data_IF_226139747621
#
_entry.id   IF_226139747621
#
_cell.length_a   1.000
_cell.length_b   1.000
_cell.length_c   1.000
_cell.angle_alpha   90.00
_cell.angle_beta   90.00
_cell.angle_gamma   90.00
#
_symmetry.space_group_name_H-M   'P 1'
#
loop_
_entity.id
_entity.type
_entity.pdbx_description
1 polymer ?
#
# COMPACT_ATOMS: atom_id res chain seq x y z
N UNK A 1 23.44 5.94 9.72
CA UNK A 1 23.42 7.04 7.76
C UNK A 1 22.53 6.29 7.83
N UNK A 2 20.75 6.19 7.68
CA UNK A 2 19.46 6.10 7.36
C UNK A 2 19.50 6.88 6.30
N UNK A 3 19.37 5.85 4.78
CA UNK A 3 19.15 6.47 3.76
C UNK A 3 17.69 6.58 3.85
N UNK A 4 17.41 7.90 3.61
CA UNK A 4 15.70 8.47 3.29
C UNK A 4 15.78 8.06 1.65
N UNK A 5 14.89 6.59 1.68
CA UNK A 5 14.36 6.08 0.52
C UNK A 5 14.09 6.80 0.00
N UNK A 6 13.85 7.33 -1.37
CA UNK A 6 12.68 8.81 -1.73
C UNK A 6 11.50 7.72 -1.70
N UNK A 7 10.51 8.75 -1.61
CA UNK A 7 8.76 8.30 -1.79
C UNK A 7 8.86 8.26 -3.01
N UNK A 8 8.03 6.76 -3.29
CA UNK A 8 7.43 6.65 -4.39
C UNK A 8 6.09 6.41 -4.23
N UNK A 9 5.18 6.57 -5.61
CA UNK A 9 3.96 7.05 -5.42
C UNK A 9 3.52 6.18 -6.90
N UNK A 10 4.08 5.31 -7.22
CA UNK A 10 3.40 4.93 -8.33
C UNK A 10 2.87 3.52 -8.20
N UNK A 11 2.72 2.99 -7.00
CA UNK A 11 2.28 1.65 -6.73
C UNK A 11 0.20 2.01 -6.49
N UNK A 12 -0.48 0.97 -7.86
CA UNK A 12 -1.62 1.14 -8.02
C UNK A 12 -2.17 -0.24 -7.85
N UNK A 13 -3.63 -0.58 -7.51
CA UNK A 13 -3.95 -1.83 -7.36
C UNK A 13 -5.09 -1.79 -6.45
N UNK A 14 -5.68 -3.37 -5.86
CA UNK A 14 -6.59 -3.54 -5.30
C UNK A 14 -5.95 -4.61 -3.81
N UNK A 15 -6.24 -3.75 -2.92
CA UNK A 15 -5.96 -4.68 -1.57
C UNK A 15 -6.61 -5.37 -1.23
N UNK A 16 -5.32 -7.16 -1.40
CA UNK A 16 -6.01 -8.67 -1.54
C UNK A 16 -6.16 -9.32 0.21
N UNK A 17 -4.82 -8.58 0.65
CA UNK A 17 -4.87 -9.18 1.80
C UNK A 17 -4.76 -7.99 3.19
N UNK A 18 -4.81 -8.04 3.98
CA UNK A 18 -4.52 -7.41 5.49
C UNK A 18 -4.25 -8.21 6.29
N UNK A 19 -3.07 -7.84 7.32
CA UNK A 19 -2.54 -8.03 8.38
C UNK A 19 -1.89 -7.61 9.36
N UNK A 20 -2.39 -7.31 10.63
CA UNK A 20 -1.84 -6.18 11.69
C UNK A 20 -1.34 -5.05 10.78
N UNK A 21 -0.20 -4.79 10.67
CA UNK A 21 0.78 -3.59 10.25
C UNK A 21 0.96 -3.90 8.70
N UNK A 22 0.59 -5.43 8.21
CA UNK A 22 0.81 -5.56 6.50
C UNK A 22 -0.33 -5.54 5.84
N UNK A 23 0.37 -5.16 4.39
CA UNK A 23 -1.03 -5.31 3.12
C UNK A 23 -0.19 -6.04 2.34
N UNK A 24 -1.58 -6.33 0.98
CA UNK A 24 -1.11 -6.84 0.07
C UNK A 24 -1.52 -6.78 -0.86
N UNK A 25 -1.07 -5.33 -2.16
CA UNK A 25 -1.84 -4.70 -2.89
C UNK A 25 -1.34 -5.64 -4.45
N UNK A 26 -2.83 -5.89 -5.00
CA UNK A 26 -2.24 -6.70 -6.38
C UNK A 26 -2.63 -5.65 -7.43
N UNK A 27 -1.66 -5.50 -8.18
CA UNK A 27 -1.27 -4.43 -9.44
C UNK A 27 -2.16 -4.60 -10.35
N UNK A 28 -2.66 -4.31 -11.84
CA UNK A 28 -3.17 -4.49 -12.81
C UNK A 28 -2.73 -5.54 -13.18
N UNK A 29 -1.18 -5.12 -13.87
CA UNK A 29 -0.47 -6.33 -14.52
C UNK A 29 -0.28 -7.62 -13.93
N UNK A 30 -0.62 -7.35 -12.34
CA UNK A 30 -0.91 -8.73 -12.05
C UNK A 30 0.12 -9.35 -11.01
N UNK A 31 1.09 -8.61 -10.42
CA UNK A 31 2.24 -8.48 -9.66
C UNK A 31 1.62 -8.31 -8.25
N UNK A 32 2.21 -8.51 -7.13
CA UNK A 32 1.78 -8.60 -5.66
C UNK A 32 3.02 -8.00 -4.74
N UNK A 33 2.69 -6.93 -4.28
CA UNK A 33 2.97 -5.89 -3.72
C UNK A 33 3.08 -5.92 -2.19
N UNK A 34 4.08 -6.33 -1.21
CA UNK A 34 3.73 -6.13 0.07
C UNK A 34 4.35 -4.85 1.15
N UNK A 35 3.37 -4.21 1.49
CA UNK A 35 3.70 -3.40 2.30
C UNK A 35 3.24 -3.50 3.70
N UNK A 36 4.06 -2.72 4.36
CA UNK A 36 4.25 -2.46 5.70
C UNK A 36 3.64 -1.13 6.38
N UNK A 37 2.86 -0.59 6.75
CA UNK A 37 2.37 0.38 7.43
C UNK A 37 3.05 1.13 8.29
N UNK A 38 3.34 2.10 7.87
CA UNK A 38 3.61 3.66 9.26
C UNK A 38 2.77 3.92 9.95
N UNK A 39 3.52 3.80 11.26
CA UNK A 39 2.15 3.91 12.64
C UNK A 39 0.97 4.83 12.12
N UNK A 40 1.06 5.69 11.52
CA UNK A 40 -0.09 6.52 11.33
C UNK A 40 -1.15 6.55 10.29
N UNK A 41 -0.63 5.56 9.48
CA UNK A 41 -1.63 5.37 8.39
C UNK A 41 -2.99 4.31 8.65
N UNK A 42 -3.19 4.29 10.01
CA UNK A 42 -4.35 3.93 10.25
C UNK A 42 -4.91 2.41 9.65
N UNK A 43 -4.24 1.03 9.96
CA UNK A 43 -4.91 -0.19 9.81
C UNK A 43 -6.19 -0.29 9.41
N UNK A 44 -7.21 0.45 10.20
CA UNK A 44 -8.43 0.54 10.21
C UNK A 44 -9.03 0.98 8.55
N UNK A 45 -8.57 1.91 7.67
CA UNK A 45 -8.49 2.94 7.04
C UNK A 45 -7.95 1.46 5.68
N UNK A 46 -7.17 0.91 5.96
CA UNK A 46 -6.64 0.04 4.78
C UNK A 46 -7.77 -1.16 4.64
N UNK A 47 -7.99 -1.84 5.67
CA UNK A 47 -8.90 -3.07 6.21
C UNK A 47 -10.46 -2.47 4.85
N UNK A 48 -10.91 -1.12 5.70
CA UNK A 48 -11.96 -0.71 4.73
C UNK A 48 -11.90 -0.63 3.13
N UNK A 49 -10.69 -0.04 3.30
CA UNK A 49 -10.68 -0.28 1.63
C UNK A 49 -10.18 -1.27 1.00
N UNK A 50 -9.56 -2.58 1.50
CA UNK A 50 -9.56 -3.57 1.02
C UNK A 50 -10.93 -4.69 1.13
N UNK A 51 -11.88 -4.29 1.65
CA UNK A 51 -13.01 -4.93 2.18
C UNK A 51 -14.31 -4.02 0.84
N UNK A 52 -13.93 -2.85 0.69
CA UNK A 52 -14.71 -2.46 -0.51
C UNK A 52 -14.15 -2.61 -1.96
N UNK A 53 -13.13 -3.41 -1.81
CA UNK A 53 -12.47 -3.96 -3.09
C UNK A 53 -11.95 -2.70 -3.78
N UNK A 54 -11.81 -1.92 -3.51
CA UNK A 54 -11.61 -0.57 -4.34
C UNK A 54 -9.89 -0.47 -4.75
N UNK A 55 -9.74 -0.03 -5.82
CA UNK A 55 -8.73 0.23 -6.45
C UNK A 55 -7.90 1.62 -5.43
N UNK A 56 -6.64 1.79 -4.76
CA UNK A 56 -6.12 2.60 -4.53
C UNK A 56 -4.91 2.60 -4.90
N UNK A 57 -4.49 4.06 -4.99
CA UNK A 57 -3.05 4.38 -4.59
C UNK A 57 -2.17 4.51 -3.52
N UNK A 58 -0.51 3.64 -3.60
CA UNK A 58 -0.03 3.25 -2.36
C UNK A 58 1.51 4.47 -2.81
N UNK A 59 1.54 5.37 -1.71
CA UNK A 59 2.90 6.07 -1.49
C UNK A 59 3.81 5.37 -0.87
N UNK A 60 4.91 4.51 -1.04
CA UNK A 60 5.94 4.01 -0.23
C UNK A 60 7.23 4.29 -0.42
N UNK A 61 8.33 3.81 0.84
CA UNK A 61 9.52 3.67 1.27
C UNK A 61 10.32 2.17 1.28
N UNK A 62 11.26 2.43 0.63
CA UNK A 62 12.03 1.24 0.04
C UNK A 62 11.37 0.12 -0.88
N UNK A 63 11.97 -1.00 -1.21
CA UNK A 63 11.27 -2.19 -1.67
C UNK A 63 10.02 -2.41 -1.91
N UNK A 64 8.99 -2.39 -3.08
CA UNK A 64 7.76 -2.44 -2.77
C UNK A 64 7.87 -4.42 -2.32
N UNK A 65 8.31 -5.18 -2.52
CA UNK A 65 8.63 -6.82 -2.21
C UNK A 65 9.41 -7.34 -0.70
N UNK A 66 10.68 -6.31 -0.64
CA UNK A 66 11.04 -5.99 0.45
C UNK A 66 10.35 -5.65 1.86
N UNK A 67 9.43 -5.85 1.29
CA UNK A 67 8.40 -4.48 3.17
C UNK A 67 8.94 -3.32 3.08
N UNK A 68 8.35 -2.84 1.91
CA UNK A 68 8.50 -0.96 1.64
C UNK A 68 7.49 -0.87 2.67
N UNK A 69 7.83 0.61 3.29
CA UNK A 69 6.73 0.71 4.08
C UNK A 69 5.45 2.11 3.68
N UNK A 70 4.67 1.85 3.64
CA UNK A 70 3.71 2.70 2.97
C UNK A 70 3.21 3.87 3.58
N UNK A 71 3.92 4.86 3.21
CA UNK A 71 3.55 5.95 3.91
C UNK A 71 2.03 6.86 3.50
N UNK A 72 1.81 6.56 2.70
CA UNK A 72 0.02 6.71 2.26
C UNK A 72 -0.84 5.99 1.28
N UNK A 73 -1.97 5.73 1.99
CA UNK A 73 -2.68 5.06 1.12
C UNK A 73 -4.01 5.81 0.44
N UNK A 74 -4.51 5.92 -0.51
CA UNK A 74 -5.77 6.42 -0.88
C UNK A 74 -6.39 5.63 -1.93
N UNK A 75 -8.19 5.70 -1.99
CA UNK A 75 -8.76 5.35 -2.93
C UNK A 75 -8.45 6.17 -4.15
N UNK A 76 -8.52 5.73 -5.33
CA UNK A 76 -8.16 6.04 -6.60
C UNK A 76 -10.10 6.70 -7.08
N UNK A 77 -9.67 7.42 -7.23
CA UNK A 77 -11.73 7.89 -7.88
C UNK A 77 -12.14 6.78 -9.05
N UNK A 78 -13.26 6.43 -8.79
CA UNK A 78 -13.79 5.99 -9.63
C UNK A 78 -14.32 6.66 -11.19
N UNK A 79 -13.39 6.37 -11.54
CA UNK A 79 -13.72 6.80 -13.24
C UNK A 79 -14.85 6.21 -13.38
#
# INVERSE_FOLDING_TARGET
MQREGAVRCDAEGVIVVTQEDRFRLQTADGRSLLFILDDGTGMERVAALAAARRPVAVCYRGEPEAGAVATRVRPMAKN
#
